data_IF_306768013205
#
_entry.id   IF_306768013205
#
_cell.length_a   1.000
_cell.length_b   1.000
_cell.length_c   1.000
_cell.angle_alpha   90.00
_cell.angle_beta   90.00
_cell.angle_gamma   90.00
#
_symmetry.space_group_name_H-M   'P 1'
#
loop_
_entity.id
_entity.type
_entity.pdbx_description
1 polymer ?
#
# COMPACT_ATOMS: atom_id res chain seq x y z
N UNK A 1 23.32 -15.77 26.39
CA UNK A 1 23.68 -14.68 26.18
C UNK A 1 22.24 -14.29 25.77
N UNK A 2 21.86 -13.13 26.84
CA UNK A 2 20.55 -12.02 27.05
C UNK A 2 21.00 -10.95 26.24
N UNK A 3 19.45 -10.86 25.40
CA UNK A 3 19.07 -8.73 24.87
C UNK A 3 18.13 -8.21 25.32
N UNK A 4 18.24 -7.22 25.65
CA UNK A 4 17.65 -6.30 25.72
C UNK A 4 16.97 -4.80 24.96
N UNK A 5 15.91 -5.04 24.26
CA UNK A 5 15.37 -3.80 23.28
C UNK A 5 15.03 -2.62 24.05
N UNK A 6 14.89 -1.09 23.97
CA UNK A 6 14.44 -0.15 24.60
C UNK A 6 13.96 0.47 23.20
N UNK A 7 12.64 0.66 23.76
CA UNK A 7 12.01 1.77 22.15
C UNK A 7 11.46 3.04 23.30
N UNK A 8 11.96 3.91 22.45
CA UNK A 8 11.61 5.08 23.96
C UNK A 8 10.89 6.23 22.34
N UNK A 9 10.11 7.11 22.70
CA UNK A 9 9.31 8.01 22.31
C UNK A 9 9.81 9.81 22.38
N UNK A 10 10.94 9.95 21.80
CA UNK A 10 12.25 11.17 21.61
C UNK A 10 11.35 12.10 21.10
N UNK A 11 11.62 13.53 21.21
CA UNK A 11 12.03 15.50 21.30
C UNK A 11 12.61 14.57 19.97
N UNK A 12 11.97 15.33 19.02
CA UNK A 12 12.70 15.94 17.80
C UNK A 12 13.29 17.13 17.61
N UNK A 13 13.38 18.15 18.77
CA UNK A 13 14.44 19.00 18.48
C UNK A 13 15.42 19.00 19.50
N UNK A 14 15.33 18.64 20.55
CA UNK A 14 16.46 18.14 21.52
C UNK A 14 16.95 16.90 22.09
N UNK A 15 15.77 15.61 21.37
CA UNK A 15 16.20 14.75 22.00
C UNK A 15 15.89 13.71 23.60
N UNK A 16 15.24 14.83 24.20
CA UNK A 16 14.42 14.32 25.21
C UNK A 16 13.29 13.67 25.50
N UNK A 17 12.42 13.07 26.28
CA UNK A 17 10.96 12.23 25.88
C UNK A 17 10.43 13.08 25.70
N UNK A 18 9.89 12.77 24.57
CA UNK A 18 8.61 13.04 24.14
C UNK A 18 7.34 12.67 25.00
N UNK A 19 6.23 13.75 24.40
CA UNK A 19 4.84 13.66 25.25
C UNK A 19 4.04 13.32 24.28
N UNK A 20 4.09 14.21 23.06
CA UNK A 20 2.70 14.52 21.98
C UNK A 20 3.22 14.11 20.66
N UNK A 21 2.90 14.04 19.73
CA UNK A 21 3.04 14.20 18.29
C UNK A 21 1.96 15.54 17.95
N UNK A 22 2.73 16.48 17.33
CA UNK A 22 1.97 18.04 16.97
C UNK A 22 1.91 17.70 15.40
N UNK A 23 0.85 18.04 14.48
CA UNK A 23 0.58 18.08 13.40
C UNK A 23 0.19 19.52 12.84
N UNK A 24 1.02 20.20 12.23
CA UNK A 24 0.63 21.33 11.80
C UNK A 24 1.11 21.75 9.83
N UNK A 25 0.60 22.69 9.22
CA UNK A 25 1.04 22.63 8.01
C UNK A 25 0.99 24.18 7.48
N UNK A 26 2.26 24.25 6.69
CA UNK A 26 2.88 25.42 6.39
C UNK A 26 2.86 25.57 4.30
N UNK A 27 2.25 26.44 4.20
CA UNK A 27 1.83 26.53 2.29
C UNK A 27 1.51 25.41 1.96
N UNK A 28 -0.29 24.59 2.69
CA UNK A 28 -0.29 23.46 2.54
C UNK A 28 0.27 22.19 2.38
N UNK A 29 1.44 22.31 2.69
CA UNK A 29 2.25 21.23 3.22
C UNK A 29 1.94 20.18 5.07
N UNK A 30 1.68 19.55 5.03
CA UNK A 30 1.66 19.13 5.97
C UNK A 30 2.92 18.45 7.27
N UNK A 31 3.09 18.84 7.99
CA UNK A 31 4.32 17.93 9.09
C UNK A 31 3.74 17.61 10.03
N UNK A 32 4.24 17.00 11.01
CA UNK A 32 4.03 16.12 11.87
C UNK A 32 5.75 16.08 12.72
N UNK A 33 5.68 16.65 14.11
CA UNK A 33 6.66 16.38 15.08
C UNK A 33 6.47 16.19 16.18
N UNK A 34 7.08 15.57 16.79
CA UNK A 34 7.25 14.70 18.24
C UNK A 34 7.96 15.41 19.24
N UNK A 35 7.15 16.04 20.38
CA UNK A 35 7.53 17.30 21.31
C UNK A 35 7.60 17.19 22.72
N UNK A 36 7.85 17.36 23.74
CA UNK A 36 8.19 17.14 25.13
C UNK A 36 6.99 18.68 25.36
N UNK A 37 6.37 18.56 26.92
CA UNK A 37 5.46 19.53 27.27
C UNK A 37 5.67 21.16 26.86
N UNK A 38 7.20 21.30 26.66
CA UNK A 38 7.15 22.93 27.03
C UNK A 38 7.59 22.77 25.47
N UNK A 39 8.43 21.95 24.55
CA UNK A 39 8.41 22.64 23.29
C UNK A 39 6.90 22.70 22.24
N UNK A 40 6.18 21.59 22.48
CA UNK A 40 4.62 21.99 22.44
C UNK A 40 4.01 22.96 23.13
N UNK A 41 4.11 23.29 23.86
CA UNK A 41 3.50 24.72 24.79
C UNK A 41 4.33 25.91 23.55
N UNK A 42 5.51 26.03 23.43
CA UNK A 42 6.05 26.77 22.74
C UNK A 42 5.52 27.36 21.13
N UNK A 43 5.55 25.90 20.65
CA UNK A 43 4.81 26.09 18.86
C UNK A 43 3.66 26.40 19.23
N UNK A 44 2.60 26.33 20.33
CA UNK A 44 1.21 27.11 20.00
C UNK A 44 1.59 28.18 20.29
N UNK A 45 2.57 28.47 21.56
CA UNK A 45 2.56 30.22 21.68
C UNK A 45 2.92 30.99 20.29
N UNK A 46 3.70 30.42 19.80
CA UNK A 46 4.21 31.60 17.93
C UNK A 46 3.45 31.36 17.63
N UNK A 47 2.60 30.42 17.10
CA UNK A 47 1.37 30.35 16.43
C UNK A 47 -0.30 31.27 16.42
N UNK A 48 -0.05 31.47 17.69
CA UNK A 48 -1.33 31.73 18.39
C UNK A 48 -1.71 33.21 18.26
N UNK A 49 -0.34 34.36 17.94
CA UNK A 49 -0.62 35.28 17.17
C UNK A 49 -1.53 35.38 15.52
N UNK A 50 -1.04 34.68 14.65
CA UNK A 50 -1.39 33.89 13.37
C UNK A 50 -3.25 33.77 13.87
N UNK A 51 -2.88 32.70 14.33
CA UNK A 51 -4.29 31.99 14.86
C UNK A 51 -5.45 32.92 15.13
N UNK A 52 -5.50 34.19 16.00
CA UNK A 52 -6.38 34.84 16.49
C UNK A 52 -6.37 35.75 15.12
N UNK A 53 -5.90 36.32 14.34
CA UNK A 53 -6.18 37.37 13.12
C UNK A 53 -6.60 36.31 11.85
N UNK A 54 -6.32 34.81 12.03
CA UNK A 54 -6.87 34.02 10.54
C UNK A 54 -8.25 33.23 10.60
N UNK A 55 -8.86 33.62 10.19
CA UNK A 55 -10.34 32.48 9.95
C UNK A 55 -9.89 31.13 9.39
N UNK A 56 -11.02 30.66 10.43
CA UNK A 56 -10.48 29.13 10.58
C UNK A 56 -11.17 28.41 8.99
N UNK A 57 -10.09 28.43 7.99
CA UNK A 57 -11.31 27.59 6.79
C UNK A 57 -11.17 26.63 6.93
N UNK A 58 -12.59 26.24 6.66
CA UNK A 58 -13.44 24.66 6.95
C UNK A 58 -12.68 23.52 6.49
N UNK A 59 -12.06 22.49 7.23
CA UNK A 59 -11.47 21.66 6.62
C UNK A 59 -11.58 20.71 5.54
N UNK A 60 -10.33 21.15 3.94
CA UNK A 60 -10.30 20.44 3.53
C UNK A 60 -11.15 18.70 3.37
N UNK A 61 -12.47 18.52 2.60
CA UNK A 61 -12.79 17.41 2.70
C UNK A 61 -12.02 16.12 2.02
N UNK A 62 -10.73 16.40 2.14
CA UNK A 62 -9.92 15.17 1.12
C UNK A 62 -9.68 14.18 2.11
N UNK A 63 -9.28 14.58 3.58
CA UNK A 63 -8.76 13.12 4.40
C UNK A 63 -10.68 12.56 4.54
N UNK A 64 -11.42 12.79 4.89
CA UNK A 64 -12.93 12.68 5.10
C UNK A 64 -13.40 11.51 3.97
N UNK A 65 -13.43 11.98 2.90
CA UNK A 65 -13.21 11.18 1.63
C UNK A 65 -12.54 10.05 1.57
N UNK A 66 -11.14 9.93 1.45
CA UNK A 66 -10.50 9.29 1.88
C UNK A 66 -10.78 7.92 2.57
N UNK A 67 -11.42 8.29 4.06
CA UNK A 67 -11.51 7.56 5.14
C UNK A 67 -12.94 6.83 5.07
N UNK A 68 -13.58 7.43 4.04
CA UNK A 68 -14.90 7.00 4.04
C UNK A 68 -15.09 5.81 2.73
N UNK A 69 -13.66 5.99 1.97
CA UNK A 69 -14.00 5.44 1.01
C UNK A 69 -13.24 3.84 0.98
N UNK A 70 -12.03 4.39 2.48
CA UNK A 70 -11.59 3.05 2.97
C UNK A 70 -12.44 2.27 4.34
N UNK A 71 -13.20 3.21 4.42
CA UNK A 71 -14.12 2.28 5.09
C UNK A 71 -15.35 1.24 4.56
N UNK A 72 -15.84 1.63 3.32
CA UNK A 72 -16.41 1.76 2.25
C UNK A 72 -15.72 0.18 1.55
N UNK A 73 -14.55 -0.19 1.22
CA UNK A 73 -14.01 -0.66 0.73
C UNK A 73 -13.45 -2.25 1.99
N UNK A 74 -13.83 -1.83 3.31
CA UNK A 74 -13.39 -2.61 3.97
C UNK A 74 -14.70 -3.50 4.49
N UNK A 75 -15.97 -2.75 4.35
CA UNK A 75 -17.41 -3.35 4.60
C UNK A 75 -17.44 -4.36 3.08
N UNK A 76 -16.97 -3.74 2.35
CA UNK A 76 -17.57 -4.94 1.03
C UNK A 76 -16.73 -5.90 0.75
N UNK A 77 -15.87 -5.75 1.11
CA UNK A 77 -14.20 -6.69 1.39
C UNK A 77 -14.93 -7.58 2.53
N UNK A 78 -15.48 -7.23 3.90
CA UNK A 78 -16.10 -8.39 4.29
C UNK A 78 -17.48 -9.23 4.31
N UNK A 79 -18.12 -8.32 3.05
CA UNK A 79 -19.21 -9.10 2.65
C UNK A 79 -18.90 -10.36 1.72
N UNK A 80 -17.74 -9.75 0.67
CA UNK A 80 -16.88 -10.72 -0.49
C UNK A 80 -16.56 -11.66 0.49
N UNK A 81 -15.90 -11.71 1.51
CA UNK A 81 -15.06 -12.95 1.76
C UNK A 81 -15.67 -13.45 2.94
N UNK A 82 -17.14 -13.11 3.10
CA UNK A 82 -18.59 -14.18 3.64
C UNK A 82 -19.17 -14.95 2.72
N UNK A 83 -19.44 -14.33 1.78
CA UNK A 83 -20.01 -14.88 -0.27
C UNK A 83 -18.79 -16.08 -0.43
N UNK A 84 -17.43 -15.70 -0.34
CA UNK A 84 -16.92 -17.16 -0.49
C UNK A 84 -17.03 -18.16 0.62
N UNK A 85 -16.97 -18.04 1.43
CA UNK A 85 -16.94 -19.36 2.75
C UNK A 85 -18.39 -19.89 2.44
N UNK A 86 -19.28 -19.00 2.05
CA UNK A 86 -20.78 -19.53 2.09
C UNK A 86 -21.02 -20.63 0.72
N UNK A 87 -20.08 -19.86 -0.19
CA UNK A 87 -20.06 -20.69 -1.68
C UNK A 87 -18.86 -21.86 -1.67
N UNK A 88 -17.81 -21.66 -0.64
CA UNK A 88 -17.08 -22.90 -0.51
C UNK A 88 -18.06 -23.87 0.38
N UNK A 89 -18.93 -23.84 1.51
CA UNK A 89 -19.34 -24.45 1.93
C UNK A 89 -20.45 -25.39 1.10
N UNK A 90 -21.35 -24.97 0.40
CA UNK A 90 -21.62 -25.28 -0.63
C UNK A 90 -21.41 -26.35 -1.51
N UNK A 91 -20.32 -25.79 -2.24
CA UNK A 91 -19.67 -26.35 -3.17
C UNK A 91 -19.25 -28.07 -2.43
N UNK A 92 -19.02 -28.36 -1.24
CA UNK A 92 -18.31 -29.14 0.02
C UNK A 92 -19.46 -29.73 0.33
N UNK A 93 -20.97 -29.38 0.08
CA UNK A 93 -21.96 -29.93 0.42
C UNK A 93 -22.41 -31.01 -0.22
N UNK A 94 -22.39 -29.86 -1.30
CA UNK A 94 -22.60 -30.93 -2.78
C UNK A 94 -21.74 -32.13 -3.16
N UNK A 95 -20.01 -31.96 -3.16
CA UNK A 95 -19.31 -32.82 -3.22
C UNK A 95 -19.45 -33.97 -2.35
N UNK A 96 -20.40 -33.87 -1.07
CA UNK A 96 -20.56 -34.80 -0.21
C UNK A 96 -21.92 -35.92 -0.63
N UNK A 97 -22.70 -35.19 -1.20
CA UNK A 97 -23.85 -35.37 -1.27
C UNK A 97 -23.93 -36.53 -3.17
N UNK A 98 -22.37 -36.94 -3.87
CA UNK A 98 -22.89 -37.57 -4.93
C UNK A 98 -22.55 -39.35 -4.50
N UNK A 99 -23.86 -39.75 -4.85
CA UNK A 99 -23.23 -41.21 -4.69
C UNK A 99 -22.61 -41.96 -5.94
N UNK A 100 -21.78 -42.53 -5.11
CA UNK A 100 -21.07 -43.83 -6.19
C UNK A 100 -21.86 -44.44 -7.11
N UNK A 101 -22.44 -44.17 -8.32
CA UNK A 101 -22.64 -44.66 -9.95
C UNK A 101 -21.86 -44.75 -10.26
N UNK A 102 -21.41 -45.97 -11.39
CA UNK A 102 -21.71 -47.14 -11.52
C UNK A 102 -20.74 -47.65 -12.06
N UNK A 103 -19.79 -49.15 -11.48
CA UNK A 103 -18.49 -49.53 -12.65
C UNK A 103 -18.93 -50.40 -13.24
N UNK A 104 -18.98 -50.11 -14.83
CA UNK A 104 -19.17 -51.24 -15.52
C UNK A 104 -18.12 -51.83 -16.18
N UNK A 105 -17.52 -52.62 -16.01
CA UNK A 105 -16.04 -53.37 -16.35
C UNK A 105 -16.68 -53.97 -17.82
N UNK A 106 -16.04 -53.46 -19.04
CA UNK A 106 -15.55 -53.92 -20.27
C UNK A 106 -13.81 -53.98 -20.73
N UNK A 107 -13.33 -54.71 -19.90
CA UNK A 107 -12.42 -55.58 -21.29
C UNK A 107 -11.51 -54.56 -21.95
N UNK A 108 -10.45 -54.60 -21.60
CA UNK A 108 -8.57 -54.07 -22.06
C UNK A 108 -8.62 -55.25 -22.98
N UNK A 109 -8.17 -54.91 -24.01
CA UNK A 109 -6.51 -55.85 -24.58
C UNK A 109 -5.48 -54.77 -24.77
N UNK A 110 -4.73 -54.20 -24.20
CA UNK A 110 -3.29 -53.93 -24.31
C UNK A 110 -2.20 -53.64 -25.48
N UNK A 111 -1.13 -53.04 -24.95
CA UNK A 111 -0.74 -51.53 -25.38
C UNK A 111 0.91 -52.16 -25.69
N UNK A 112 1.78 -51.80 -26.16
CA UNK A 112 2.22 -49.68 -26.10
C UNK A 112 3.01 -49.33 -26.93
N UNK A 113 2.70 -48.07 -26.67
CA UNK A 113 3.61 -47.43 -28.11
C UNK A 113 3.86 -45.67 -27.68
N UNK A 114 5.07 -45.55 -27.48
CA UNK A 114 6.05 -43.82 -27.43
C UNK A 114 5.55 -42.87 -26.62
N UNK A 115 6.17 -42.60 -25.63
CA UNK A 115 5.94 -41.76 -24.34
C UNK A 115 6.84 -40.58 -25.32
N UNK A 116 6.26 -39.28 -26.17
CA UNK A 116 6.90 -38.42 -26.37
C UNK A 116 7.44 -36.92 -25.62
N UNK A 117 8.18 -36.61 -25.32
CA UNK A 117 8.89 -35.81 -24.45
C UNK A 117 7.63 -34.42 -24.75
N UNK A 118 7.36 -33.77 -23.72
CA UNK A 118 6.42 -32.58 -23.45
C UNK A 118 7.88 -31.89 -23.28
N UNK A 119 8.50 -31.36 -24.35
CA UNK A 119 9.55 -29.98 -23.82
C UNK A 119 9.00 -29.02 -23.68
N UNK A 120 9.59 -28.82 -22.42
CA UNK A 120 9.47 -27.47 -21.66
C UNK A 120 9.80 -26.26 -21.93
N UNK A 121 8.58 -25.50 -23.16
CA UNK A 121 8.96 -24.03 -22.99
C UNK A 121 9.32 -23.09 -22.44
N UNK A 122 10.85 -22.95 -21.77
CA UNK A 122 11.20 -21.69 -21.47
C UNK A 122 10.77 -20.22 -21.65
N UNK A 123 10.47 -19.43 -20.60
CA UNK A 123 10.29 -17.64 -21.38
C UNK A 123 11.23 -17.22 -21.94
N UNK A 124 11.48 -16.87 -23.16
CA UNK A 124 12.02 -15.94 -23.51
C UNK A 124 12.05 -14.51 -23.22
N UNK A 125 13.23 -14.01 -21.95
CA UNK A 125 13.28 -12.35 -22.14
C UNK A 125 13.42 -11.76 -23.26
N UNK A 126 12.34 -10.78 -23.66
CA UNK A 126 12.65 -10.02 -24.34
C UNK A 126 13.84 -8.40 -24.37
N UNK A 127 14.54 -8.57 -25.46
CA UNK A 127 15.44 -7.76 -25.32
C UNK A 127 15.17 -6.72 -25.81
N UNK A 128 15.05 -5.09 -25.46
CA UNK A 128 14.93 -3.98 -26.09
C UNK A 128 16.07 -3.59 -27.09
N UNK A 129 15.86 -3.60 -28.37
CA UNK A 129 17.50 -2.88 -29.08
C UNK A 129 17.51 -1.32 -28.92
N UNK A 130 18.75 -1.34 -28.23
CA UNK A 130 18.98 -0.13 -28.03
C UNK A 130 19.73 0.45 -29.31
N UNK A 131 19.16 1.79 -30.09
CA UNK A 131 20.20 2.21 -31.22
C UNK A 131 20.34 3.55 -30.85
N UNK A 132 21.76 4.10 -31.15
CA UNK A 132 22.99 5.65 -30.73
C UNK A 132 22.46 6.63 -31.70
N UNK A 133 22.65 7.55 -30.91
CA UNK A 133 23.23 8.91 -31.85
C UNK A 133 22.19 9.37 -32.56
N UNK A 134 21.90 10.54 -32.29
CA UNK A 134 21.59 11.88 -33.04
C UNK A 134 20.96 13.19 -32.14
N UNK A 135 21.85 14.29 -31.73
CA UNK A 135 21.91 15.32 -30.82
C UNK A 135 20.91 16.22 -31.61
N UNK A 136 20.47 17.21 -31.28
CA UNK A 136 21.64 18.68 -30.68
C UNK A 136 20.80 18.96 -29.37
N UNK A 137 22.11 19.57 -28.52
CA UNK A 137 22.41 20.11 -27.62
C UNK A 137 21.49 21.56 -27.59
N UNK A 138 20.87 21.98 -27.03
CA UNK A 138 19.95 23.02 -26.39
C UNK A 138 21.14 23.93 -25.68
N UNK A 139 21.95 25.21 -25.58
CA UNK A 139 22.80 26.16 -24.93
C UNK A 139 21.84 26.67 -24.31
N UNK A 140 21.69 26.88 -22.78
CA UNK A 140 21.64 28.01 -21.69
C UNK A 140 21.53 29.61 -22.47
N UNK A 141 20.52 30.15 -22.22
CA UNK A 141 20.52 31.52 -22.33
C UNK A 141 21.83 32.49 -21.68
N UNK A 142 22.54 33.32 -22.35
CA UNK A 142 23.41 34.36 -21.85
C UNK A 142 22.80 35.78 -21.44
N UNK A 143 22.86 35.69 -20.24
CA UNK A 143 22.23 37.01 -20.16
C UNK A 143 23.39 38.35 -19.57
N UNK A 144 23.55 38.68 -21.02
CA UNK A 144 23.95 40.77 -20.56
C UNK A 144 23.39 40.98 -19.47
N UNK A 145 24.26 41.41 -18.85
CA UNK A 145 23.64 42.60 -17.86
C UNK A 145 24.38 43.69 -18.41
N UNK A 146 23.41 45.00 -18.24
CA UNK A 146 23.93 45.99 -18.47
C UNK A 146 24.15 46.95 -17.43
#
# INVERSE_FOLDING_TARGET
MAEKTVVEFVDDIDGSPAEQTMTFSVEGVVYEIDLNAHHAQHLRDLLQRYITHARREPAHRGNRRAEREQRQARETNKGLTAQIRQAAQRTREHLSHQPASEQTDHTDPNPPAEITEITVVEPHTRKEPRNPQHAPELAPPQFSSI
#
